data_IF_021630885355
#
_entry.id   IF_021630885355
#
_cell.length_a   1.000
_cell.length_b   1.000
_cell.length_c   1.000
_cell.angle_alpha   90.00
_cell.angle_beta   90.00
_cell.angle_gamma   90.00
#
_symmetry.space_group_name_H-M   'P 1'
#
loop_
_entity.id
_entity.type
_entity.pdbx_description
1 polymer ?
#
# COMPACT_ATOMS: atom_id res chain seq x y z
N UNK A 1 -12.92 0.09 4.26
CA UNK A 1 -13.73 1.27 5.74
C UNK A 1 -13.30 2.20 5.07
N UNK A 2 -14.30 3.85 5.47
CA UNK A 2 -13.40 4.62 5.76
C UNK A 2 -12.75 5.17 7.01
N UNK A 3 -11.95 6.00 6.94
CA UNK A 3 -11.11 5.48 8.12
C UNK A 3 -11.49 6.63 8.93
N UNK A 4 -12.56 7.25 8.77
CA UNK A 4 -13.31 8.65 10.10
C UNK A 4 -14.01 8.20 10.46
N UNK A 5 -14.70 6.10 10.02
CA UNK A 5 -15.37 5.72 10.75
C UNK A 5 -15.12 4.38 11.75
N UNK A 6 -13.87 4.34 12.34
CA UNK A 6 -13.27 3.27 12.91
C UNK A 6 -12.41 3.76 13.64
N UNK A 7 -12.11 3.08 15.01
CA UNK A 7 -11.02 3.63 16.08
C UNK A 7 -9.68 1.86 15.53
N UNK A 8 -9.88 0.90 14.49
CA UNK A 8 -9.22 0.15 14.05
C UNK A 8 -8.70 0.14 12.90
N UNK A 9 -7.59 -0.06 12.36
CA UNK A 9 -6.85 -0.13 11.31
C UNK A 9 -7.58 -1.47 10.60
N UNK A 10 -8.10 -0.96 9.37
CA UNK A 10 -9.03 -1.94 8.41
C UNK A 10 -7.97 -2.85 7.59
N UNK A 11 -6.57 -2.52 7.63
CA UNK A 11 -5.85 -3.93 6.77
C UNK A 11 -5.85 -4.62 7.68
N UNK A 12 -5.52 -4.61 9.38
CA UNK A 12 -5.21 -5.61 10.38
C UNK A 12 -6.54 -6.47 10.39
N UNK A 13 -7.82 -5.67 10.44
CA UNK A 13 -9.34 -6.67 10.45
C UNK A 13 -9.24 -7.64 8.98
N UNK A 14 -8.79 -7.14 7.94
CA UNK A 14 -8.45 -7.90 6.82
C UNK A 14 -7.69 -8.80 6.52
N UNK A 15 -6.40 -8.86 7.52
CA UNK A 15 -5.66 -10.01 7.49
C UNK A 15 -6.09 -10.98 8.23
N UNK A 16 -6.56 -10.72 9.44
CA UNK A 16 -6.84 -11.17 10.71
C UNK A 16 -8.62 -11.82 10.04
N UNK A 17 -9.30 -11.48 9.37
CA UNK A 17 -10.32 -12.11 8.61
C UNK A 17 -9.68 -13.04 6.94
N UNK A 18 -8.90 -13.68 7.04
CA UNK A 18 -8.11 -14.09 5.76
C UNK A 18 -8.65 -13.61 4.68
N UNK A 19 -9.00 -11.90 4.23
CA UNK A 19 -9.61 -12.00 3.32
C UNK A 19 -8.64 -11.48 2.17
N UNK A 20 -7.57 -11.30 2.23
CA UNK A 20 -6.54 -11.26 1.42
C UNK A 20 -5.66 -12.47 0.52
N UNK A 21 -5.54 -12.23 -0.23
CA UNK A 21 -4.35 -13.81 -1.35
C UNK A 21 -3.49 -12.77 -1.95
N UNK A 22 -2.54 -12.04 -1.82
CA UNK A 22 -0.99 -11.45 -1.94
C UNK A 22 -0.58 -12.49 -2.41
N UNK A 23 -0.36 -13.67 -1.99
CA UNK A 23 0.47 -15.23 -2.30
C UNK A 23 -0.37 -15.15 -4.12
N UNK A 24 -1.62 -15.05 -4.08
CA UNK A 24 -2.04 -15.64 -5.08
C UNK A 24 -2.23 -14.59 -6.38
N UNK A 25 -1.97 -13.65 -6.19
CA UNK A 25 -2.33 -12.15 -7.24
C UNK A 25 -0.50 -11.96 -7.54
N UNK A 26 0.54 -12.20 -6.60
CA UNK A 26 1.85 -12.44 -7.24
C UNK A 26 2.13 -13.23 -8.17
N UNK A 27 1.22 -14.49 -8.30
CA UNK A 27 1.57 -15.48 -9.22
C UNK A 27 0.53 -15.70 -10.40
N UNK A 28 -0.75 -14.98 -10.39
CA UNK A 28 -1.45 -15.18 -11.09
C UNK A 28 -1.93 -13.69 -11.91
N UNK A 29 -1.24 -12.62 -10.84
CA UNK A 29 -2.26 -11.22 -11.15
C UNK A 29 -3.77 -11.12 -10.82
N UNK A 30 -4.19 -12.33 -10.12
CA UNK A 30 -5.53 -11.79 -9.43
C UNK A 30 -5.92 -12.52 -8.47
N UNK A 31 -6.74 -11.60 -7.47
CA UNK A 31 -6.94 -11.56 -6.03
C UNK A 31 -7.31 -10.52 -5.29
N UNK A 32 -6.52 -10.61 -4.02
CA UNK A 32 -6.89 -9.39 -3.19
C UNK A 32 -5.92 -9.07 -2.63
N UNK A 33 -5.42 -7.80 -2.87
CA UNK A 33 -4.55 -7.07 -1.79
C UNK A 33 -5.36 -6.25 -0.89
N UNK A 34 -4.47 -5.30 -0.47
CA UNK A 34 -4.48 -3.90 0.77
C UNK A 34 -4.13 -3.04 -0.18
N UNK A 35 -5.09 -1.75 0.20
CA UNK A 35 -4.92 -0.78 -0.75
C UNK A 35 -5.58 0.38 0.27
N UNK A 36 -5.00 1.55 -0.19
CA UNK A 36 -5.25 2.58 0.98
C UNK A 36 -5.58 3.52 -0.78
N UNK A 37 -7.01 4.57 -0.85
CA UNK A 37 -7.66 5.30 -1.50
C UNK A 37 -7.70 6.87 -0.65
N UNK A 38 -7.28 7.56 -0.99
CA UNK A 38 -7.11 9.07 -0.82
C UNK A 38 -6.96 10.09 -1.99
N UNK A 39 -7.82 11.07 -2.00
CA UNK A 39 -8.00 12.35 -2.62
C UNK A 39 -6.96 13.35 -2.20
N UNK A 40 -6.75 13.96 -3.19
CA UNK A 40 -5.54 15.12 -3.29
C UNK A 40 -6.67 16.18 -4.12
N UNK A 41 -6.51 17.63 -3.52
CA UNK A 41 -7.21 18.65 -5.21
C UNK A 41 -6.34 18.51 -5.89
N UNK A 42 -7.37 18.78 -7.01
CA UNK A 42 -6.96 18.76 -8.25
C UNK A 42 -6.08 19.80 -8.71
N UNK A 43 -5.68 20.93 -8.24
CA UNK A 43 -4.36 22.19 -8.85
C UNK A 43 -2.71 21.26 -7.81
N UNK A 44 -3.14 20.32 -7.26
CA UNK A 44 -1.98 20.00 -6.91
C UNK A 44 -1.06 18.39 -7.66
N UNK A 45 -2.23 18.41 -8.69
CA UNK A 45 -2.15 16.60 -9.30
C UNK A 45 -0.58 16.16 -9.91
N UNK A 46 -0.06 17.70 -10.86
CA UNK A 46 1.60 18.13 -11.45
C UNK A 46 2.95 17.77 -10.22
N UNK A 47 2.25 18.05 -8.98
CA UNK A 47 3.07 18.60 -8.47
C UNK A 47 3.40 17.26 -7.69
N UNK A 48 2.14 16.17 -7.33
CA UNK A 48 2.08 15.18 -6.62
C UNK A 48 3.01 13.86 -7.38
N UNK A 49 2.79 13.84 -8.67
CA UNK A 49 3.30 13.10 -9.77
C UNK A 49 5.02 13.48 -9.80
N UNK A 50 5.24 14.72 -10.10
CA UNK A 50 6.49 14.79 -9.73
C UNK A 50 7.05 14.15 -8.33
N UNK A 51 6.71 14.28 -7.57
CA UNK A 51 7.37 13.95 -6.02
C UNK A 51 6.78 12.31 -5.99
N UNK A 52 6.31 11.44 -6.65
CA UNK A 52 5.89 10.41 -6.79
C UNK A 52 7.10 9.89 -7.48
N UNK A 53 7.39 10.34 -8.87
CA UNK A 53 8.97 10.38 -9.15
C UNK A 53 10.05 10.39 -8.36
N UNK A 54 10.35 11.31 -8.21
CA UNK A 54 11.43 11.29 -7.11
C UNK A 54 11.19 10.48 -6.20
N UNK A 55 10.30 9.90 -5.15
CA UNK A 55 10.31 8.88 -4.41
C UNK A 55 10.47 7.77 -5.08
N UNK A 56 10.15 7.63 -6.23
CA UNK A 56 10.90 6.22 -7.06
C UNK A 56 11.89 5.91 -7.50
N UNK A 57 12.75 7.16 -7.69
CA UNK A 57 14.28 7.14 -7.77
C UNK A 57 15.19 6.43 -6.65
N UNK A 58 14.27 6.64 -5.19
CA UNK A 58 14.96 6.70 -3.78
C UNK A 58 14.61 4.79 -3.77
N UNK A 59 13.56 4.04 -4.34
CA UNK A 59 12.90 3.06 -3.94
C UNK A 59 11.59 2.95 -3.37
N UNK A 60 11.08 4.23 -3.40
CA UNK A 60 9.56 4.30 -2.19
C UNK A 60 8.59 4.35 -3.50
N UNK A 61 8.26 3.25 -4.03
CA UNK A 61 7.00 3.00 -4.66
C UNK A 61 5.57 2.11 -4.46
N UNK A 62 5.17 3.52 -3.39
CA UNK A 62 3.54 2.92 -3.27
C UNK A 62 3.01 3.67 -3.59
N UNK A 63 2.54 4.15 -4.39
CA UNK A 63 1.59 4.96 -5.33
C UNK A 63 1.72 3.91 -6.48
N UNK A 64 0.45 3.06 -6.86
CA UNK A 64 -0.47 2.56 -8.00
C UNK A 64 -1.29 2.81 -9.26
N UNK A 65 -2.09 3.95 -8.55
CA UNK A 65 -2.40 5.07 -9.60
C UNK A 65 -2.88 6.29 -8.99
N UNK A 66 -2.81 7.00 -9.84
CA UNK A 66 -2.51 8.08 -10.08
C UNK A 66 -4.07 8.80 -10.77
N UNK A 67 -5.14 9.11 -10.48
CA UNK A 67 -5.93 9.33 -11.21
C UNK A 67 -6.37 10.74 -12.25
N UNK A 68 -7.39 11.11 -12.79
CA UNK A 68 -7.56 12.41 -13.51
C UNK A 68 -8.46 13.30 -12.25
N UNK A 69 -8.80 14.44 -12.66
CA UNK A 69 -9.49 15.43 -12.60
C UNK A 69 -10.69 14.52 -12.59
N UNK A 70 -11.79 14.90 -11.22
CA UNK A 70 -13.08 14.69 -11.12
C UNK A 70 -13.48 12.85 -11.40
N UNK A 71 -11.77 12.23 -12.04
CA UNK A 71 -12.23 10.80 -12.52
C UNK A 71 -12.63 9.95 -11.60
N UNK A 72 -13.39 8.76 -11.80
CA UNK A 72 -13.88 7.68 -10.62
C UNK A 72 -12.25 6.56 -11.42
N UNK A 73 -11.68 6.05 -9.84
CA UNK A 73 -10.72 5.20 -10.51
C UNK A 73 -11.03 3.66 -9.45
N UNK A 74 -10.70 2.41 -10.38
CA UNK A 74 -11.03 1.94 -9.08
C UNK A 74 -12.21 1.07 -8.97
N UNK A 75 -13.04 1.78 -9.64
CA UNK A 75 -14.84 1.66 -9.43
C UNK A 75 -14.69 2.52 -8.02
N UNK A 76 -14.12 3.64 -7.75
CA UNK A 76 -13.74 4.34 -6.61
C UNK A 76 -14.85 5.79 -7.01
N UNK A 77 -15.61 6.42 -6.62
CA UNK A 77 -16.19 8.05 -7.18
C UNK A 77 -14.86 8.56 -6.10
N UNK A 78 -14.83 10.31 -7.32
CA UNK A 78 -13.33 11.19 -7.32
C UNK A 78 -14.68 12.00 -6.88
N UNK A 79 -14.41 12.95 -5.88
CA UNK A 79 -15.13 14.64 -6.04
C UNK A 79 -14.72 15.32 -6.88
N UNK A 80 -15.87 16.18 -6.91
CA UNK A 80 -15.70 17.43 -8.41
C UNK A 80 -14.39 18.09 -7.40
N UNK A 81 -13.17 18.67 -8.80
CA UNK A 81 -11.75 19.13 -8.48
C UNK A 81 -11.03 18.40 -7.42
N UNK A 82 -11.29 17.28 -7.03
CA UNK A 82 -10.29 16.34 -6.40
C UNK A 82 -9.70 15.25 -7.73
N UNK A 83 -8.19 14.60 -7.07
CA UNK A 83 -7.71 13.78 -7.62
C UNK A 83 -7.59 12.48 -6.85
N UNK A 84 -8.18 11.29 -7.51
CA UNK A 84 -8.10 9.93 -6.90
C UNK A 84 -6.62 9.71 -6.94
N UNK A 85 -6.01 8.56 -5.85
CA UNK A 85 -4.90 8.25 -5.78
C UNK A 85 -5.07 6.84 -5.02
N UNK A 86 -4.43 5.66 -5.58
CA UNK A 86 -4.89 4.50 -5.27
C UNK A 86 -3.13 3.98 -4.51
N UNK A 87 -3.03 3.81 -3.62
CA UNK A 87 -1.61 3.35 -2.75
C UNK A 87 -1.61 2.07 -1.88
N UNK A 88 -0.90 1.26 -2.36
CA UNK A 88 -0.36 -0.49 -1.88
C UNK A 88 -0.23 -0.28 -0.69
N UNK A 89 -1.11 -1.08 0.17
CA UNK A 89 -0.67 -1.17 1.59
C UNK A 89 0.36 -1.90 2.07
N UNK A 90 0.87 -1.24 3.18
CA UNK A 90 1.93 -1.38 3.93
C UNK A 90 2.08 -2.78 3.76
N UNK A 91 1.57 -3.42 4.52
CA UNK A 91 0.95 -4.53 5.71
C UNK A 91 0.68 -5.82 4.04
N UNK A 92 0.05 -5.44 2.62
CA UNK A 92 0.87 -6.50 1.95
C UNK A 92 1.54 -7.98 2.31
N UNK A 93 3.04 -7.43 2.62
CA UNK A 93 4.18 -8.75 2.92
C UNK A 93 3.60 -9.39 4.45
N UNK A 94 2.99 -8.53 5.17
CA UNK A 94 2.36 -9.34 6.76
C UNK A 94 1.52 -10.58 5.81
N UNK A 95 0.63 -9.76 5.38
CA UNK A 95 -0.81 -10.45 4.74
C UNK A 95 -0.30 -11.71 4.29
N UNK A 96 0.98 -12.07 3.14
CA UNK A 96 1.43 -13.20 2.66
C UNK A 96 1.73 -13.96 3.41
N UNK A 97 2.43 -13.06 4.60
CA UNK A 97 3.22 -14.54 5.48
C UNK A 97 1.98 -15.12 6.39
N UNK A 98 1.08 -14.58 6.73
CA UNK A 98 -0.34 -14.83 7.30
C UNK A 98 -0.73 -15.88 6.41
N UNK A 99 -0.70 -15.71 4.56
CA UNK A 99 -1.63 -16.41 3.87
C UNK A 99 -0.32 -18.38 3.92
N UNK A 100 0.89 -18.25 4.45
CA UNK A 100 1.62 -18.84 4.25
C UNK A 100 1.73 -19.67 5.47
N UNK A 101 0.72 -19.28 7.11
CA UNK A 101 0.83 -19.64 8.02
C UNK A 101 1.16 -19.37 8.88
N UNK A 102 2.07 -18.78 8.64
CA UNK A 102 2.84 -18.23 9.53
C UNK A 102 1.98 -16.93 10.50
N UNK A 103 2.31 -17.16 12.07
CA UNK A 103 1.56 -16.78 13.13
C UNK A 103 2.60 -15.10 13.03
N UNK A 104 1.17 -13.99 13.01
CA UNK A 104 2.12 -12.46 12.73
C UNK A 104 1.27 -12.18 13.94
N UNK A 105 1.76 -11.07 14.92
CA UNK A 105 1.38 -10.08 15.63
C UNK A 105 1.57 -8.99 14.96
N UNK A 106 0.75 -7.94 14.72
CA UNK A 106 1.04 -6.66 14.25
C UNK A 106 0.62 -5.62 14.80
N UNK A 107 1.08 -4.06 15.04
CA UNK A 107 0.76 -3.31 15.69
C UNK A 107 0.44 -1.85 14.32
N UNK A 108 -0.90 -1.64 13.77
CA UNK A 108 -0.41 -0.53 13.00
C UNK A 108 -0.05 0.67 13.55
N UNK A 109 0.34 1.49 13.10
CA UNK A 109 0.85 3.10 13.26
C UNK A 109 1.88 3.18 14.41
N UNK A 110 2.93 2.02 14.54
CA UNK A 110 3.65 2.12 15.34
C UNK A 110 4.50 3.15 15.14
N UNK A 111 4.74 4.20 15.45
CA UNK A 111 5.69 5.05 15.88
C UNK A 111 6.60 5.60 14.61
N UNK A 112 7.37 6.20 14.84
CA UNK A 112 8.99 6.72 13.63
C UNK A 112 9.60 6.17 13.62
N UNK A 113 10.67 5.68 12.53
CA UNK A 113 11.96 5.50 12.17
C UNK A 113 12.98 5.77 11.20
N UNK A 114 13.92 6.49 11.38
CA UNK A 114 14.91 6.97 10.54
C UNK A 114 14.94 6.36 9.02
N UNK A 115 15.03 6.61 7.69
CA UNK A 115 14.68 5.97 7.13
C UNK A 115 16.36 5.40 6.59
N UNK A 116 17.24 5.67 6.98
CA UNK A 116 18.83 5.17 7.40
C UNK A 116 19.16 3.82 7.95
N UNK A 117 18.09 3.73 8.76
CA UNK A 117 17.63 2.67 9.79
C UNK A 117 16.94 0.99 8.85
N UNK A 118 16.40 1.84 7.78
CA UNK A 118 16.08 0.73 6.77
C UNK A 118 16.89 -0.02 6.26
N UNK A 119 16.80 -1.67 5.47
CA UNK A 119 17.54 -2.02 4.90
C UNK A 119 16.86 -2.47 3.49
N UNK A 120 17.90 -2.56 2.21
CA UNK A 120 17.31 -2.80 1.54
C UNK A 120 16.55 -4.78 1.22
N UNK A 121 15.38 -4.74 0.78
CA UNK A 121 14.75 -6.19 0.90
C UNK A 121 15.58 -7.06 0.30
N UNK A 122 16.43 -6.61 -0.75
CA UNK A 122 16.99 -7.05 -1.99
C UNK A 122 18.28 -7.83 -0.77
N UNK A 123 19.26 -6.64 -0.19
CA UNK A 123 20.26 -6.97 0.63
C UNK A 123 19.74 -8.25 1.85
N UNK A 124 18.91 -8.47 2.08
CA UNK A 124 18.64 -9.19 3.21
C UNK A 124 17.97 -10.72 1.90
N UNK A 125 17.53 -10.58 0.96
CA UNK A 125 17.22 -11.69 -0.01
C UNK A 125 17.74 -12.61 -0.26
N UNK A 126 19.61 -11.37 -0.67
CA UNK A 126 20.96 -11.88 -0.78
C UNK A 126 21.25 -12.93 -0.05
N UNK A 127 20.91 -12.61 1.41
CA UNK A 127 21.93 -13.39 2.15
C UNK A 127 21.13 -14.68 2.71
N UNK A 128 20.14 -14.50 2.20
CA UNK A 128 19.40 -15.98 2.71
C UNK A 128 18.75 -16.91 1.41
N UNK A 129 19.51 -16.25 -0.03
CA UNK A 129 18.85 -17.12 -0.97
C UNK A 129 20.43 -17.77 -1.64
N UNK A 130 21.59 -17.12 -0.91
CA UNK A 130 22.77 -17.69 -1.35
C UNK A 130 23.93 -18.36 -0.80
N UNK A 131 23.07 -19.21 0.07
CA UNK A 131 23.67 -20.44 1.12
C UNK A 131 22.97 -21.41 0.58
#
# INVERSE_FOLDING_TARGET
INYDGTSLDPSEQYIRARMTSVRKVVKTGNGKILANFREIPAPSRTMVEEKIAMLKEVGINGVYVLGNTSEAICQIPVRLNRVGMVLLGGLNPVAAAVEAGIMVENIAESGMLDFEKLVSFWEVLNKYTND
#
